data_IF_251735660003
#
_entry.id   IF_251735660003
#
_cell.length_a   1.000
_cell.length_b   1.000
_cell.length_c   1.000
_cell.angle_alpha   90.00
_cell.angle_beta   90.00
_cell.angle_gamma   90.00
#
_symmetry.space_group_name_H-M   'P 1'
#
loop_
_entity.id
_entity.type
_entity.pdbx_description
1 polymer ?
#
# COMPACT_ATOMS: atom_id res chain seq x y z
N UNK A 1 -10.39 -15.20 -8.90
CA UNK A 1 -10.51 -13.85 -8.34
C UNK A 1 -10.56 -13.84 -6.85
N UNK A 2 -11.79 -14.60 -6.28
CA UNK A 2 -11.92 -14.78 -4.63
C UNK A 2 -10.71 -15.07 -3.75
N UNK A 3 -9.64 -16.46 -4.66
CA UNK A 3 -8.59 -16.26 -3.62
C UNK A 3 -7.85 -14.95 -3.63
N UNK A 4 -7.21 -14.94 -4.29
CA UNK A 4 -6.39 -13.54 -4.94
C UNK A 4 -7.03 -12.11 -4.08
N UNK A 5 -7.69 -12.27 -3.53
CA UNK A 5 -8.80 -11.32 -2.69
C UNK A 5 -8.97 -11.52 -0.62
N UNK A 6 -9.15 -13.15 -0.55
CA UNK A 6 -8.75 -13.39 0.47
C UNK A 6 -7.74 -13.30 1.21
N UNK A 7 -6.63 -13.54 0.41
CA UNK A 7 -5.13 -13.88 0.25
C UNK A 7 -4.34 -12.72 0.16
N UNK A 8 -4.82 -11.54 0.38
CA UNK A 8 -4.33 -10.19 -0.46
C UNK A 8 -3.17 -10.03 0.02
N UNK A 9 -2.99 -9.95 1.60
CA UNK A 9 -1.86 -10.30 2.40
C UNK A 9 -0.34 -11.43 2.75
N UNK A 10 -1.04 -12.19 1.63
CA UNK A 10 0.29 -13.34 1.05
C UNK A 10 0.92 -13.57 0.13
N UNK A 11 0.12 -12.14 -0.99
CA UNK A 11 0.68 -12.56 -2.09
C UNK A 11 1.90 -12.38 -2.50
N UNK A 12 2.99 -12.10 -3.28
CA UNK A 12 4.05 -11.69 -3.25
C UNK A 12 4.43 -10.04 -3.45
N UNK A 13 5.17 -9.12 -2.71
CA UNK A 13 5.03 -7.98 -3.01
C UNK A 13 5.42 -7.77 -4.38
N UNK A 14 5.00 -6.36 -4.81
CA UNK A 14 5.57 -6.50 -5.96
C UNK A 14 6.92 -5.16 -6.40
N UNK A 15 7.95 -5.83 -6.66
CA UNK A 15 9.29 -5.05 -6.63
C UNK A 15 9.60 -3.59 -7.07
N UNK A 16 9.13 -2.53 -6.19
CA UNK A 16 9.03 -0.77 -6.34
C UNK A 16 10.68 -0.53 -6.36
N UNK A 17 11.18 0.37 -6.76
CA UNK A 17 12.47 0.77 -6.69
C UNK A 17 12.43 1.75 -5.19
N UNK A 18 13.30 1.60 -4.34
CA UNK A 18 13.89 2.17 -3.10
C UNK A 18 14.15 3.24 -3.00
N UNK A 19 14.38 4.55 -3.19
CA UNK A 19 15.09 5.76 -3.48
C UNK A 19 16.35 6.34 -2.33
N UNK A 20 15.40 6.10 -0.57
CA UNK A 20 16.00 6.04 0.39
C UNK A 20 15.36 5.26 1.22
N UNK A 21 16.61 4.80 1.78
CA UNK A 21 16.62 3.22 2.85
C UNK A 21 16.65 2.04 2.02
N UNK A 22 17.53 1.85 1.01
CA UNK A 22 17.45 0.58 0.72
C UNK A 22 18.11 -0.63 1.47
N UNK A 23 16.61 -1.40 1.77
CA UNK A 23 16.73 -2.62 2.76
C UNK A 23 17.90 -3.59 2.17
N UNK A 24 18.33 -3.42 1.44
CA UNK A 24 19.47 -4.41 1.09
C UNK A 24 21.18 -4.13 1.66
N UNK A 25 20.85 -3.01 1.92
CA UNK A 25 22.56 -2.66 2.41
C UNK A 25 22.25 -1.64 3.87
N UNK A 26 21.05 -1.43 4.43
CA UNK A 26 21.14 -0.90 5.82
C UNK A 26 20.94 -2.16 6.91
N UNK A 27 21.82 -1.77 7.75
CA UNK A 27 21.95 -2.38 8.98
C UNK A 27 20.98 -1.64 9.57
N UNK A 28 19.50 -2.32 9.70
CA UNK A 28 18.09 -1.27 10.55
C UNK A 28 18.72 -1.85 12.20
N UNK A 29 19.21 -1.19 13.10
CA UNK A 29 19.69 -1.19 14.39
C UNK A 29 17.78 -0.96 15.14
N UNK A 30 16.96 -0.66 14.44
CA UNK A 30 15.76 -0.36 15.12
C UNK A 30 14.64 -0.37 14.11
N UNK A 31 14.04 -1.67 13.50
CA UNK A 31 13.29 -1.96 12.87
C UNK A 31 11.57 -1.17 13.04
N UNK A 32 11.18 -1.18 14.37
CA UNK A 32 10.01 -0.28 14.46
C UNK A 32 10.03 0.95 14.03
N UNK A 33 11.24 1.38 14.52
CA UNK A 33 11.51 3.14 14.38
C UNK A 33 11.22 3.11 12.75
N UNK A 34 12.25 2.19 12.08
CA UNK A 34 12.92 2.78 10.74
C UNK A 34 11.25 2.33 9.93
N UNK A 35 10.55 1.44 10.14
CA UNK A 35 9.04 1.07 9.75
C UNK A 35 8.11 2.04 9.88
N UNK A 36 7.91 2.63 11.13
CA UNK A 36 7.14 3.67 11.47
C UNK A 36 6.08 4.08 10.54
N UNK A 37 5.15 4.08 9.62
CA UNK A 37 4.05 5.01 9.34
C UNK A 37 3.90 6.18 9.98
N UNK A 38 3.97 7.27 10.00
CA UNK A 38 2.68 8.52 10.60
C UNK A 38 1.96 8.55 9.61
N UNK A 39 1.64 9.24 8.10
CA UNK A 39 1.11 9.00 7.17
C UNK A 39 2.03 9.37 5.84
N UNK A 40 1.93 7.99 4.88
CA UNK A 40 1.93 8.38 3.62
C UNK A 40 1.44 9.47 2.72
N UNK A 41 2.29 9.61 1.60
CA UNK A 41 1.45 10.35 0.49
C UNK A 41 2.36 10.58 -0.92
N UNK A 42 1.96 10.75 -1.77
CA UNK A 42 2.31 10.78 -2.52
C UNK A 42 3.39 12.00 -3.34
N UNK A 43 3.94 11.97 -3.75
CA UNK A 43 5.12 12.49 -4.55
C UNK A 43 4.45 13.84 -4.95
N UNK A 44 5.56 14.90 -5.62
CA UNK A 44 5.16 15.96 -5.93
C UNK A 44 4.61 16.69 -5.35
N UNK A 45 3.28 17.52 -5.87
CA UNK A 45 3.39 18.63 -4.77
C UNK A 45 1.50 19.01 -4.82
N UNK A 46 0.89 19.68 -3.75
CA UNK A 46 -0.17 19.70 -3.70
C UNK A 46 -1.50 19.49 -4.84
N UNK A 47 -1.31 20.54 -5.96
CA UNK A 47 -2.01 20.83 -7.29
C UNK A 47 -1.56 19.36 -8.02
N UNK A 48 -0.69 18.90 -8.27
CA UNK A 48 -0.14 18.10 -9.15
C UNK A 48 0.85 16.56 -8.29
N UNK A 49 -0.51 15.62 -7.75
CA UNK A 49 0.50 14.94 -7.67
C UNK A 49 1.00 13.34 -8.30
N UNK A 50 2.40 13.07 -8.14
CA UNK A 50 3.05 12.24 -8.54
C UNK A 50 2.81 10.78 -7.78
N UNK A 51 1.62 9.72 -8.78
CA UNK A 51 1.14 8.56 -8.11
C UNK A 51 2.30 7.55 -8.72
N UNK A 52 3.47 7.98 -9.06
CA UNK A 52 4.85 6.89 -9.23
C UNK A 52 5.38 6.72 -8.18
N UNK A 53 5.20 7.54 -7.23
CA UNK A 53 5.93 8.08 -6.26
C UNK A 53 5.43 7.88 -4.70
N UNK A 54 5.71 7.44 -3.72
CA UNK A 54 4.78 7.03 -2.40
C UNK A 54 5.73 7.47 -1.69
N UNK A 55 5.88 8.54 -0.63
CA UNK A 55 6.31 8.86 0.42
C UNK A 55 6.44 7.84 1.62
N UNK A 56 6.66 7.19 1.77
CA UNK A 56 6.29 6.10 2.96
C UNK A 56 6.35 6.79 4.69
N UNK A 57 7.52 6.87 4.59
CA UNK A 57 8.04 7.99 5.71
C UNK A 57 9.30 8.67 5.67
N UNK A 58 9.77 9.53 6.46
CA UNK A 58 11.12 9.95 6.36
C UNK A 58 12.61 9.30 6.17
N UNK A 59 12.21 7.57 6.27
CA UNK A 59 13.19 6.90 5.56
C UNK A 59 13.43 6.29 4.37
N UNK A 60 11.78 6.09 4.03
CA UNK A 60 11.43 4.85 2.61
C UNK A 60 11.06 5.83 1.78
N UNK A 61 10.83 5.82 0.74
CA UNK A 61 10.89 6.27 -0.63
C UNK A 61 10.50 5.54 -1.36
N UNK A 62 9.53 5.12 -1.73
CA UNK A 62 9.11 4.05 -3.22
C UNK A 62 8.91 4.51 -4.48
N UNK A 63 9.10 4.72 -5.26
CA UNK A 63 9.39 4.46 -6.83
C UNK A 63 9.07 4.04 -7.81
N UNK A 64 8.43 4.09 -9.12
CA UNK A 64 8.24 3.47 -10.24
C UNK A 64 6.91 2.66 -9.96
N UNK A 65 5.76 2.93 -9.10
CA UNK A 65 4.52 2.94 -8.85
C UNK A 65 4.11 2.48 -10.45
N UNK A 66 3.70 1.28 -10.79
CA UNK A 66 3.02 1.35 -12.33
C UNK A 66 1.51 2.24 -11.95
N UNK A 67 1.44 3.32 -12.68
CA UNK A 67 -0.17 4.13 -12.92
C UNK A 67 -1.30 3.30 -12.81
N UNK A 68 -1.10 1.80 -13.87
CA UNK A 68 -2.43 1.02 -13.93
C UNK A 68 -2.50 0.10 -12.84
N UNK A 69 -1.75 0.32 -11.37
CA UNK A 69 -2.22 -0.53 -10.37
C UNK A 69 -3.19 0.71 -9.75
N UNK A 70 -3.31 1.74 -10.17
CA UNK A 70 -4.51 2.55 -9.27
C UNK A 70 -5.99 2.51 -10.61
N UNK A 71 -5.98 1.92 -11.16
CA UNK A 71 -7.31 1.40 -11.84
C UNK A 71 -8.17 0.61 -11.10
N UNK A 72 -7.41 -0.52 -10.38
CA UNK A 72 -8.21 -0.96 -9.28
C UNK A 72 -8.76 -0.14 -8.27
N UNK A 73 -10.11 -0.22 -8.12
CA UNK A 73 -11.22 0.69 -7.54
C UNK A 73 -11.86 -0.28 -6.47
N UNK A 74 -12.24 0.12 -5.81
CA UNK A 74 -12.72 -0.47 -4.74
C UNK A 74 -13.95 0.67 -3.77
N UNK A 75 -15.15 0.46 -3.85
CA UNK A 75 -16.02 1.58 -2.98
C UNK A 75 -15.57 3.24 -3.53
N UNK A 76 -15.30 3.91 -4.60
CA UNK A 76 -15.15 4.88 -5.12
C UNK A 76 -13.58 5.12 -5.25
N UNK A 77 -12.22 4.81 -4.65
CA UNK A 77 -11.07 4.56 -4.53
C UNK A 77 -10.19 3.77 -4.67
N UNK A 78 -9.21 4.29 -5.43
CA UNK A 78 -7.90 2.82 -5.82
C UNK A 78 -7.83 2.23 -4.71
N UNK A 79 -7.27 0.58 -4.59
CA UNK A 79 -6.98 -0.14 -3.40
C UNK A 79 -5.73 0.44 -2.83
N UNK A 80 -4.97 1.01 -3.29
CA UNK A 80 -3.72 1.61 -2.86
C UNK A 80 -3.96 2.72 -2.12
N UNK A 81 -4.82 3.60 -2.26
CA UNK A 81 -4.93 4.81 -1.70
C UNK A 81 -5.68 4.20 0.01
N UNK A 82 -6.89 3.42 -0.22
CA UNK A 82 -7.18 3.01 1.37
C UNK A 82 -6.21 2.53 1.64
N UNK A 83 -5.13 1.23 1.50
CA UNK A 83 -3.99 1.25 2.40
C UNK A 83 -3.24 2.56 2.94
N UNK A 84 -3.05 3.95 2.34
CA UNK A 84 -2.46 4.86 2.32
C UNK A 84 -3.46 5.60 3.21
N UNK A 85 -4.86 5.51 3.54
CA UNK A 85 -5.30 5.91 4.19
C UNK A 85 -5.80 5.47 6.04
N UNK A 86 -5.66 4.09 5.84
CA UNK A 86 -6.11 3.32 7.21
C UNK A 86 -4.39 2.65 7.86
N UNK A 87 -3.42 2.73 6.89
CA UNK A 87 -1.82 2.86 7.56
C UNK A 87 -1.82 3.94 7.91
N UNK A 88 -1.81 4.56 8.86
CA UNK A 88 -1.95 5.73 9.73
C UNK A 88 -1.81 5.77 11.08
N UNK A 89 -1.16 7.15 11.70
CA UNK A 89 -1.34 7.17 13.35
C UNK A 89 -2.66 7.92 13.31
N UNK A 90 -3.80 7.95 13.74
CA UNK A 90 -4.94 8.90 13.78
C UNK A 90 -5.39 9.03 15.17
N UNK A 91 -5.39 10.36 15.62
CA UNK A 91 -6.46 10.40 16.94
C UNK A 91 -7.60 11.06 16.83
N UNK A 92 -8.49 10.05 17.18
CA UNK A 92 -9.88 10.51 16.73
C UNK A 92 -10.33 11.82 17.77
N UNK A 93 -10.48 12.99 17.52
CA UNK A 93 -10.69 14.40 18.56
C UNK A 93 -11.56 14.27 19.16
N UNK A 94 -12.93 13.54 19.44
CA UNK A 94 -14.40 13.71 19.83
C UNK A 94 -13.82 12.39 21.15
N UNK A 95 -13.16 11.54 21.34
CA UNK A 95 -12.84 10.59 22.31
C UNK A 95 -11.21 10.65 22.54
N UNK A 96 -10.54 11.28 22.46
CA UNK A 96 -8.87 11.50 22.11
C UNK A 96 -8.08 9.89 22.17
N UNK A 97 -8.93 8.62 21.47
CA UNK A 97 -8.61 7.91 21.16
C UNK A 97 -7.35 7.25 19.97
N UNK A 98 -6.04 7.01 20.32
CA UNK A 98 -5.17 7.02 18.96
C UNK A 98 -5.45 5.54 18.04
N UNK A 99 -5.84 5.74 16.79
CA UNK A 99 -5.45 4.52 16.52
C UNK A 99 -4.23 4.59 15.36
N UNK A 100 -3.02 3.53 15.88
CA UNK A 100 -1.86 3.67 15.37
C UNK A 100 -1.95 2.11 15.18
N UNK A 101 -2.00 1.80 13.29
CA UNK A 101 -1.83 0.78 12.59
C UNK A 101 -0.24 0.35 12.91
N UNK A 102 0.63 0.36 13.09
CA UNK A 102 1.57 0.39 13.59
C UNK A 102 1.98 -0.69 14.42
N UNK A 103 0.51 -0.56 15.17
CA UNK A 103 0.60 -1.63 16.59
C UNK A 103 0.40 -2.85 16.21
N UNK A 104 -0.77 -2.77 15.17
CA UNK A 104 -1.22 -4.33 14.57
C UNK A 104 0.01 -5.09 13.97
N UNK A 105 0.86 -4.37 13.50
CA UNK A 105 2.69 -4.58 12.49
C UNK A 105 3.67 -5.72 13.79
N UNK A 106 3.39 -4.86 14.68
CA UNK A 106 4.47 -5.03 15.95
C UNK A 106 3.63 -6.23 16.80
N UNK A 107 2.78 -5.87 17.20
CA UNK A 107 1.95 -6.84 18.32
C UNK A 107 0.74 -7.92 17.97
N UNK A 108 0.45 -8.02 16.40
CA UNK A 108 -0.37 -9.04 16.15
C UNK A 108 0.66 -9.83 14.85
N UNK A 109 1.33 -9.43 13.98
CA UNK A 109 2.07 -9.76 13.13
C UNK A 109 3.15 -10.03 13.04
N UNK A 110 3.80 -9.19 14.17
CA UNK A 110 5.22 -9.57 14.12
C UNK A 110 6.06 -9.34 13.34
N UNK A 111 5.83 -8.34 12.29
CA UNK A 111 6.39 -7.65 11.41
C UNK A 111 6.68 -6.45 11.43
N UNK A 112 7.64 -5.79 11.68
CA UNK A 112 7.25 -3.99 11.89
C UNK A 112 7.13 -3.44 9.87
N UNK A 113 8.00 -4.19 9.18
CA UNK A 113 7.58 -3.92 7.56
C UNK A 113 6.48 -4.30 6.80
N UNK A 114 5.32 -5.04 7.52
CA UNK A 114 4.11 -5.29 7.47
C UNK A 114 3.31 -4.42 6.94
N UNK A 115 3.10 -2.59 7.04
CA UNK A 115 2.83 -2.13 6.18
C UNK A 115 2.91 -1.30 5.11
N UNK A 116 4.59 -1.30 4.96
CA UNK A 116 5.48 -1.34 3.31
C UNK A 116 5.07 -2.72 2.76
N UNK A 117 5.35 -3.97 3.04
CA UNK A 117 4.62 -5.12 2.45
C UNK A 117 3.53 -5.18 1.96
N UNK A 118 2.45 -4.56 2.88
CA UNK A 118 0.99 -4.71 2.39
C UNK A 118 0.95 -4.33 1.19
N UNK A 119 1.31 -2.47 1.20
CA UNK A 119 1.23 -1.31 0.03
C UNK A 119 1.82 -2.20 -1.29
N UNK A 120 2.77 -2.95 -1.09
CA UNK A 120 3.44 -3.94 -2.26
C UNK A 120 2.53 -4.96 -2.38
N UNK A 121 2.27 -5.60 -1.94
CA UNK A 121 1.25 -6.70 -2.33
C UNK A 121 -0.06 -6.32 -2.72
N UNK A 122 -0.40 -4.81 -2.24
CA UNK A 122 -1.62 -4.33 -3.26
C UNK A 122 -1.70 -3.91 -4.41
N UNK A 123 -0.60 -3.37 -4.89
CA UNK A 123 -0.03 -3.32 -6.21
C UNK A 123 0.29 -4.67 -7.10
N UNK A 124 0.87 -5.41 -6.68
CA UNK A 124 0.52 -7.05 -6.89
C UNK A 124 -0.84 -7.49 -7.41
N UNK A 125 -1.37 -7.34 -6.60
CA UNK A 125 -3.05 -7.43 -6.47
C UNK A 125 -4.04 -6.79 -7.14
N UNK A 126 -3.78 -5.16 -7.41
CA UNK A 126 -4.33 -4.42 -8.47
C UNK A 126 -3.91 -4.97 -10.14
N UNK A 127 -2.47 -5.02 -10.00
CA UNK A 127 -1.83 -5.47 -11.49
C UNK A 127 -3.07 -6.67 -11.96
N UNK A 128 -3.10 -7.63 -11.14
CA UNK A 128 -3.37 -9.31 -11.33
C UNK A 128 -4.78 -8.95 -11.69
N UNK A 129 -5.73 -8.30 -10.70
CA UNK A 129 -7.22 -7.95 -10.66
C UNK A 129 -7.26 -7.36 -12.00
N UNK A 130 -6.75 -6.17 -12.58
CA UNK A 130 -6.85 -5.46 -13.52
C UNK A 130 -6.41 -6.20 -15.29
N UNK A 131 -5.69 -7.41 -14.91
CA UNK A 131 -5.50 -8.21 -15.92
C UNK A 131 -6.44 -9.40 -16.05
N UNK A 132 -6.98 -9.68 -14.51
CA UNK A 132 -8.20 -10.87 -14.97
C UNK A 132 -9.36 -9.71 -15.47
N UNK A 133 -9.26 -8.87 -15.20
CA UNK A 133 -10.70 -7.76 -15.93
C UNK A 133 -10.97 -7.56 -17.14
N UNK A 134 -9.84 -7.20 -17.78
CA UNK A 134 -9.37 -7.07 -19.17
C UNK A 134 -9.26 -8.15 -20.05
N UNK A 135 -9.46 -9.57 -19.27
CA UNK A 135 -9.58 -10.54 -20.14
C UNK A 135 -10.52 -11.15 -19.92
N UNK A 136 -11.55 -10.50 -19.23
CA UNK A 136 -13.02 -11.43 -19.37
C UNK A 136 -13.49 -11.27 -20.65
N UNK A 137 -14.53 -12.20 -21.06
CA UNK A 137 -15.36 -12.23 -22.38
C UNK A 137 -16.32 -11.17 -22.36
N UNK A 138 -16.56 -10.41 -23.67
CA UNK A 138 -17.18 -9.27 -23.99
C UNK A 138 -18.56 -9.69 -23.24
N UNK A 139 -19.33 -9.10 -22.73
CA UNK A 139 -20.76 -9.47 -22.11
C UNK A 139 -21.87 -9.71 -23.39
N UNK A 140 -22.12 -10.65 -23.52
CA UNK A 140 -23.47 -11.23 -23.94
C UNK A 140 -24.83 -11.12 -23.42
N UNK A 141 -25.70 -10.10 -24.05
CA UNK A 141 -27.02 -10.43 -23.38
C UNK A 141 -28.03 -10.66 -24.33
N UNK A 142 -28.70 -12.16 -24.11
CA UNK A 142 -29.84 -12.65 -25.09
C UNK A 142 -30.84 -11.67 -25.39
N UNK A 143 -31.29 -11.37 -26.53
CA UNK A 143 -32.83 -10.57 -26.45
C UNK A 143 -34.05 -11.38 -26.19
#
# INVERSE_FOLDING_TARGET
MGDLHVNYERVDPYPVTIKQGDLRTAVIKDPEAFYRVTKMKFGGNAREKDKTTVIYNANITMQDIPLEAYDYVVNGKPALEWVMERQVVKTDKASGIVNDANRYAIETVGNPAYPLELFQRVITVSLETMKIVRGLPKLEIEA
#
